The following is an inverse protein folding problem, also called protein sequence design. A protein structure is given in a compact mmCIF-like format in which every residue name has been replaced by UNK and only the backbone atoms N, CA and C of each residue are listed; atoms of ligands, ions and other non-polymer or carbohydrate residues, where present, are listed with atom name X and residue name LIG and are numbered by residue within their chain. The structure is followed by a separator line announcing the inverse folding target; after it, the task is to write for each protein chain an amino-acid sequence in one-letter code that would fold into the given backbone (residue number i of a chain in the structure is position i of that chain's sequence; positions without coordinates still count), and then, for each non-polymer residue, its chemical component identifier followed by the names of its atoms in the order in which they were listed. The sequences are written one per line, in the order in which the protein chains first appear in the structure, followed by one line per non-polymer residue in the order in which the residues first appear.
data_IF_986389945883
#
_entry.id   IF_986389945883
#
_cell.length_a   1.000
_cell.length_b   1.000
_cell.length_c   1.000
_cell.angle_alpha   90.00
_cell.angle_beta   90.00
_cell.angle_gamma   90.00
#
_symmetry.space_group_name_H-M   'P 1'
#
loop_
_entity.id
_entity.type
_entity.pdbx_description
1 polymer ?
#
# COMPACT_ATOMS: atom_id res chain seq x y z
N UNK A 1 -27.24 3.04 -9.03
CA UNK A 1 -27.89 2.93 -7.72
C UNK A 1 -27.16 3.45 -6.25
N UNK A 2 -26.34 2.98 -6.13
CA UNK A 2 -25.23 2.65 -4.95
C UNK A 2 -24.45 3.98 -4.93
N UNK A 3 -23.49 3.53 -6.31
CA UNK A 3 -22.64 5.18 -6.27
C UNK A 3 -22.62 6.30 -6.20
N UNK A 4 -24.27 6.58 -6.72
CA UNK A 4 -24.99 7.82 -6.82
C UNK A 4 -24.85 8.34 -4.85
N UNK A 5 -25.66 7.05 -4.06
CA UNK A 5 -25.65 7.38 -2.83
C UNK A 5 -24.60 7.41 -2.26
N UNK A 6 -23.79 6.91 -2.62
CA UNK A 6 -22.26 6.93 -1.94
C UNK A 6 -21.23 8.02 -2.47
N UNK A 7 -21.70 8.72 -3.76
CA UNK A 7 -21.38 10.02 -4.13
C UNK A 7 -21.83 11.16 -3.31
N UNK A 8 -23.10 11.29 -2.91
CA UNK A 8 -24.54 11.92 -2.63
C UNK A 8 -24.16 12.25 -0.46
N UNK A 9 -23.72 11.11 -0.31
CA UNK A 9 -23.63 10.75 1.03
C UNK A 9 -22.23 11.65 1.93
N UNK A 10 -23.10 12.94 2.15
CA UNK A 10 -22.23 13.90 3.50
C UNK A 10 -21.50 13.44 4.42
N UNK A 11 -21.73 12.30 4.62
CA UNK A 11 -21.24 11.45 5.80
C UNK A 11 -19.86 10.65 5.54
N UNK A 12 -19.61 10.01 4.23
CA UNK A 12 -19.03 9.75 3.45
C UNK A 12 -17.39 10.13 3.46
N UNK A 13 -16.75 9.62 4.71
CA UNK A 13 -15.62 9.39 5.03
C UNK A 13 -14.85 8.34 5.84
N UNK A 14 -13.03 8.54 4.95
CA UNK A 14 -12.34 7.22 6.02
C UNK A 14 -11.89 7.47 6.90
N UNK A 15 -13.04 6.97 8.07
CA UNK A 15 -12.67 7.50 9.32
C UNK A 15 -11.68 7.50 10.04
N UNK A 16 -10.96 6.39 9.51
CA UNK A 16 -9.05 5.99 10.42
C UNK A 16 -8.10 6.74 9.71
N UNK A 17 -8.46 7.57 8.98
CA UNK A 17 -7.53 8.59 7.91
C UNK A 17 -8.13 9.92 8.22
N UNK A 18 -9.20 10.35 8.55
CA UNK A 18 -10.14 11.30 9.01
C UNK A 18 -9.34 12.47 9.32
N UNK A 19 -8.58 12.25 10.29
CA UNK A 19 -7.83 13.51 11.02
C UNK A 19 -6.84 13.76 10.55
N UNK A 20 -6.17 12.74 9.29
CA UNK A 20 -5.00 13.15 8.61
C UNK A 20 -5.01 13.79 7.63
N UNK A 21 -6.50 14.09 7.09
CA UNK A 21 -6.81 14.78 5.54
C UNK A 21 -6.92 16.03 6.17
N UNK A 22 -6.81 16.90 4.95
CA UNK A 22 -7.04 18.76 4.72
C UNK A 22 -8.56 18.77 4.87
N UNK A 23 -8.72 19.31 6.01
CA UNK A 23 -10.15 19.85 5.97
C UNK A 23 -10.65 20.92 4.82
N UNK A 24 -12.04 20.80 4.65
CA UNK A 24 -12.31 21.47 3.43
C UNK A 24 -11.58 21.42 1.65
N UNK A 25 -10.62 19.87 1.65
CA UNK A 25 -11.09 19.15 0.57
C UNK A 25 -11.96 18.70 0.31
N UNK A 26 -11.95 18.25 -1.38
CA UNK A 26 -13.07 17.30 -1.68
C UNK A 26 -12.32 15.99 -0.81
N UNK A 27 -13.17 14.94 -0.22
CA UNK A 27 -12.73 13.53 0.05
C UNK A 27 -11.85 12.92 -0.52
N UNK A 28 -12.16 12.78 -1.86
CA UNK A 28 -11.48 11.95 -2.46
C UNK A 28 -10.10 12.59 -2.74
N UNK A 29 -9.89 14.30 -2.81
CA UNK A 29 -8.87 14.40 -3.06
C UNK A 29 -7.65 14.72 -1.71
N UNK A 30 -8.11 14.53 -0.60
CA UNK A 30 -7.54 14.61 0.52
C UNK A 30 -7.01 13.66 0.64
N UNK A 31 -8.11 12.49 1.07
CA UNK A 31 -7.36 10.89 1.23
C UNK A 31 -5.82 10.66 -0.56
N UNK A 32 -6.13 10.89 -1.76
CA UNK A 32 -5.38 10.95 -2.48
C UNK A 32 -3.96 11.57 -2.17
N UNK A 33 -4.00 12.67 -1.59
CA UNK A 33 -2.93 13.55 -1.69
C UNK A 33 -2.18 12.79 -0.26
N UNK A 34 -3.25 12.81 0.60
CA UNK A 34 -2.36 11.82 1.60
C UNK A 34 -1.58 10.86 1.87
N UNK A 35 -2.45 9.85 0.50
CA UNK A 35 -2.01 8.59 0.29
C UNK A 35 -0.46 8.88 -0.41
N UNK A 36 -0.49 9.92 -1.42
CA UNK A 36 0.77 10.24 -2.02
C UNK A 36 1.96 10.53 -1.04
N UNK A 37 1.75 11.62 0.05
CA UNK A 37 2.40 11.33 0.81
C UNK A 37 2.91 10.60 1.96
N UNK A 38 2.21 9.52 1.99
CA UNK A 38 2.42 8.46 2.82
C UNK A 38 3.42 7.66 1.98
N UNK A 39 3.46 7.37 0.50
CA UNK A 39 3.61 6.43 -0.18
C UNK A 39 5.56 6.93 -0.58
N UNK A 40 5.90 5.68 -0.07
CA UNK A 40 7.54 5.83 -0.41
C UNK A 40 8.22 5.26 -1.57
N UNK A 41 8.51 6.15 -2.55
CA UNK A 41 8.97 4.92 -4.26
C UNK A 41 10.66 4.45 -4.17
N UNK A 42 11.00 5.00 -2.64
CA UNK A 42 12.54 5.06 -2.44
C UNK A 42 12.76 3.49 -1.53
N UNK A 43 11.54 3.32 -1.19
CA UNK A 43 11.71 1.71 -0.63
C UNK A 43 12.81 0.86 -1.22
N UNK A 44 13.41 0.07 -0.63
CA UNK A 44 14.39 -1.17 -1.18
C UNK A 44 14.48 -2.16 -0.35
N UNK A 45 14.85 -2.91 -0.80
CA UNK A 45 15.48 -4.36 -0.07
C UNK A 45 15.87 -4.07 1.42
N UNK A 46 16.71 -3.09 1.72
CA UNK A 46 17.23 -2.73 2.85
C UNK A 46 16.64 -2.35 3.79
N UNK A 47 15.59 -1.22 3.27
CA UNK A 47 14.07 -1.02 4.67
C UNK A 47 13.51 -2.43 4.66
N UNK A 48 13.34 -3.28 3.80
CA UNK A 48 12.20 -4.36 4.43
C UNK A 48 13.60 -5.40 5.18
N UNK A 49 14.57 -5.64 5.40
CA UNK A 49 15.43 -6.17 6.05
C UNK A 49 15.18 -5.44 7.76
N UNK A 50 15.90 -4.20 7.12
CA UNK A 50 15.59 -3.15 8.63
C UNK A 50 13.90 -3.86 9.34
N UNK A 51 13.26 -3.50 8.75
CA UNK A 51 11.46 -3.86 9.37
C UNK A 51 11.37 -5.08 9.74
N UNK A 52 12.01 -6.11 8.66
CA UNK A 52 11.90 -7.55 9.24
C UNK A 52 12.99 -7.72 10.82
N UNK A 53 14.23 -6.93 10.63
CA UNK A 53 14.84 -6.75 12.04
C UNK A 53 14.33 -6.25 13.20
N UNK A 54 13.53 -5.57 13.14
CA UNK A 54 13.02 -4.53 13.86
C UNK A 54 12.00 -5.11 14.91
N UNK A 55 11.24 -5.65 13.72
CA UNK A 55 9.82 -6.30 14.05
C UNK A 55 10.30 -7.79 15.17
N UNK A 56 11.14 -8.35 14.68
CA UNK A 56 11.65 -9.83 15.60
C UNK A 56 10.71 -10.59 15.48
N UNK A 57 9.79 -11.11 14.66
CA UNK A 57 8.86 -11.67 15.05
C UNK A 57 8.27 -12.07 13.37
N UNK A 58 6.98 -13.13 13.28
CA UNK A 58 6.94 -13.79 11.94
C UNK A 58 6.65 -12.51 11.05
N UNK A 59 6.75 -12.45 9.95
CA UNK A 59 7.45 -11.44 8.74
C UNK A 59 6.51 -11.90 7.70
N UNK A 60 5.30 -11.11 6.91
CA UNK A 60 5.29 -11.79 5.32
C UNK A 60 5.34 -10.72 4.31
N UNK A 61 6.05 -11.07 3.15
CA UNK A 61 6.09 -9.84 2.20
C UNK A 61 5.16 -9.71 0.79
N UNK A 62 4.07 -9.10 1.20
CA UNK A 62 3.08 -9.03 -0.27
C UNK A 62 3.48 -8.10 -1.53
N UNK A 63 3.15 -8.61 -3.26
CA UNK A 63 3.79 -8.67 -3.73
C UNK A 63 5.05 -8.72 -4.26
N UNK A 64 5.16 -9.55 -3.68
CA UNK A 64 6.56 -10.79 -4.59
C UNK A 64 6.09 -11.52 -6.11
N UNK A 65 6.32 -11.01 -6.49
CA UNK A 65 6.28 -11.57 -7.92
C UNK A 65 6.86 -12.62 -8.93
N UNK A 66 8.19 -12.16 -8.67
CA UNK A 66 9.44 -12.64 -9.17
C UNK A 66 9.87 -13.94 -8.34
N UNK A 67 10.79 -15.09 -9.19
CA UNK A 67 11.62 -15.86 -8.22
C UNK A 67 12.92 -14.97 -7.43
N UNK A 68 13.48 -13.98 -8.51
CA UNK A 68 13.93 -13.17 -7.77
C UNK A 68 14.09 -12.82 -6.67
N UNK A 69 13.00 -11.72 -6.60
CA UNK A 69 11.96 -11.19 -5.34
C UNK A 69 11.53 -12.33 -4.21
N UNK A 70 11.13 -13.37 -4.32
CA UNK A 70 11.03 -14.31 -3.24
C UNK A 70 12.18 -15.01 -2.53
N UNK A 71 13.59 -15.42 -3.48
CA UNK A 71 14.84 -15.41 -2.87
C UNK A 71 15.19 -14.22 -1.97
N UNK A 72 14.95 -13.16 -2.05
CA UNK A 72 15.53 -12.23 -1.45
C UNK A 72 14.81 -11.81 -0.29
N UNK A 73 13.46 -12.42 -0.48
CA UNK A 73 12.21 -12.20 0.59
C UNK A 73 13.33 -13.47 2.10
N UNK A 74 13.61 -14.64 1.49
CA UNK A 74 13.67 -15.90 2.90
C UNK A 74 15.69 -15.21 2.83
N UNK A 75 16.27 -14.28 2.00
CA UNK A 75 17.59 -14.26 2.55
C UNK A 75 17.46 -13.10 3.68
N UNK A 76 16.40 -11.94 3.84
CA UNK A 76 16.18 -10.98 4.67
C UNK A 76 15.37 -11.39 5.71
N UNK A 77 15.00 -12.15 5.99
CA UNK A 77 14.44 -13.50 6.54
C UNK A 77 12.92 -13.18 6.88
N UNK A 78 12.35 -12.84 5.99
CA UNK A 78 10.29 -13.08 6.28
C UNK A 78 10.14 -14.13 5.95
N UNK A 79 9.11 -14.44 6.54
CA UNK A 79 8.42 -15.84 7.25
C UNK A 79 7.35 -16.40 6.56
N UNK A 80 6.99 -15.86 5.01
CA UNK A 80 6.09 -15.67 4.03
C UNK A 80 6.12 -15.06 3.10
N UNK A 81 5.62 -15.50 1.81
CA UNK A 81 5.77 -14.36 0.99
C UNK A 81 4.08 -14.44 0.13
N UNK A 82 3.32 -13.26 -0.12
CA UNK A 82 1.95 -13.52 -0.68
C UNK A 82 2.80 -12.77 -1.79
N UNK A 83 1.84 -13.84 -3.18
CA UNK A 83 2.01 -13.39 -4.51
C UNK A 83 0.64 -12.77 -4.58
N UNK A 84 1.26 -11.37 -5.45
CA UNK A 84 -0.11 -10.37 -5.31
C UNK A 84 0.64 -9.05 -6.18
N UNK A 85 -0.06 -8.80 -7.37
CA UNK A 85 -0.29 -7.75 -7.83
C UNK A 85 -1.21 -6.89 -7.78
N UNK A 86 -1.58 -6.45 -6.65
CA UNK A 86 -2.45 -5.41 -6.33
C UNK A 86 -4.07 -5.60 -6.98
N UNK A 87 -4.18 -6.79 -8.06
CA UNK A 87 -5.27 -6.71 -8.82
C UNK A 87 -4.64 -5.75 -10.27
N UNK A 88 -3.81 -5.78 -10.76
CA UNK A 88 -2.92 -4.90 -11.76
C UNK A 88 -3.62 -3.15 -11.20
N UNK A 89 -3.61 -2.98 -10.32
CA UNK A 89 -3.75 -1.67 -9.62
C UNK A 89 -2.31 -0.86 -9.70
N UNK A 90 -1.65 -1.14 -9.52
CA UNK A 90 -0.03 -0.48 -9.57
C UNK A 90 0.80 -0.70 -10.34
N UNK A 91 0.48 -1.61 -11.42
CA UNK A 91 1.29 -1.67 -12.07
C UNK A 91 0.89 -1.13 -13.86
N UNK A 92 2.27 -0.57 -14.28
CA UNK A 92 1.67 -0.11 -15.73
C UNK A 92 1.83 -0.79 -16.66
N UNK A 93 0.38 -0.66 -17.15
CA UNK A 93 0.47 -2.12 -18.34
C UNK A 93 1.05 -1.56 -19.80
N UNK A 94 1.37 -0.09 -19.90
CA UNK A 94 1.92 0.28 -20.68
C UNK A 94 3.58 -0.60 -21.37
N UNK A 95 3.65 -1.27 -20.35
CA UNK A 95 4.87 -2.27 -20.52
C UNK A 95 4.95 -3.63 -20.34
N UNK A 96 3.47 -4.04 -20.81
CA UNK A 96 3.80 -4.85 -20.91
C UNK A 96 3.70 -5.84 -22.64
#
# INVERSE_FOLDING_TARGET
MWAFNYLTNKKFELANVSHWTKKGSSIAKGVMDYINEQYDPAMSWKDAEYVVKKWGGPFALKGVMSVEDAKRAVEIGASAIMLSNHGGRQLSLIHI
#
